data_IF_063469993199
#
_entry.id   IF_063469993199
#
_cell.length_a   1.000
_cell.length_b   1.000
_cell.length_c   1.000
_cell.angle_alpha   90.00
_cell.angle_beta   90.00
_cell.angle_gamma   90.00
#
_symmetry.space_group_name_H-M   'P 1'
#
loop_
_entity.id
_entity.type
_entity.pdbx_description
1 polymer ?
#
# COMPACT_ATOMS: atom_id res chain seq x y z
N UNK A 1 19.36 -15.93 -8.97
CA UNK A 1 20.32 -14.95 -7.96
C UNK A 1 21.14 -14.22 -8.48
N UNK A 2 21.91 -14.69 -9.31
CA UNK A 2 23.45 -13.68 -9.55
C UNK A 2 22.66 -12.22 -10.64
N UNK A 3 21.68 -12.58 -11.22
CA UNK A 3 21.13 -11.70 -12.63
C UNK A 3 20.70 -10.62 -11.21
N UNK A 4 19.62 -10.95 -10.36
CA UNK A 4 19.03 -9.80 -9.41
C UNK A 4 20.12 -9.16 -8.66
N UNK A 5 21.50 -9.74 -7.97
CA UNK A 5 21.83 -9.32 -7.87
C UNK A 5 23.08 -8.07 -8.22
N UNK A 6 23.10 -8.74 -9.38
CA UNK A 6 23.67 -7.32 -10.47
C UNK A 6 22.79 -6.37 -10.44
N UNK A 7 21.46 -6.31 -11.04
CA UNK A 7 20.71 -5.54 -10.90
C UNK A 7 20.47 -4.83 -9.71
N UNK A 8 20.73 -4.85 -8.70
CA UNK A 8 20.31 -3.99 -7.61
C UNK A 8 21.79 -3.40 -7.34
N UNK A 9 22.85 -3.96 -7.77
CA UNK A 9 23.75 -3.02 -7.71
C UNK A 9 24.04 -2.11 -8.84
N UNK A 10 23.44 -2.20 -9.91
CA UNK A 10 23.47 -1.63 -11.04
C UNK A 10 22.44 -0.28 -10.91
N UNK A 11 21.03 -0.80 -10.78
CA UNK A 11 20.02 0.31 -9.69
C UNK A 11 20.84 1.66 -8.74
N UNK A 12 21.54 0.70 -7.88
CA UNK A 12 22.03 1.35 -6.57
C UNK A 12 23.45 2.26 -7.20
N UNK A 13 23.92 2.21 -8.24
CA UNK A 13 25.00 3.13 -8.94
C UNK A 13 23.98 3.96 -9.66
N UNK A 14 23.18 3.77 -10.75
CA UNK A 14 22.22 4.91 -11.44
C UNK A 14 21.48 5.59 -10.31
N UNK A 15 21.26 5.27 -8.88
CA UNK A 15 20.71 6.18 -8.02
C UNK A 15 21.91 7.54 -7.88
N UNK A 16 22.76 6.73 -7.27
CA UNK A 16 24.53 7.60 -7.09
C UNK A 16 24.74 8.43 -7.92
N UNK A 17 24.55 8.37 -9.69
CA UNK A 17 24.38 9.02 -10.71
C UNK A 17 23.76 10.16 -11.21
N UNK A 18 22.52 10.21 -10.02
CA UNK A 18 21.12 10.50 -10.38
C UNK A 18 20.65 10.00 -12.00
N UNK A 19 20.68 9.13 -11.93
CA UNK A 19 18.99 9.10 -13.25
C UNK A 19 18.51 8.53 -12.35
N UNK A 20 17.10 9.34 -13.59
CA UNK A 20 15.23 9.54 -12.70
C UNK A 20 14.90 8.07 -13.74
N UNK A 21 15.03 8.07 -14.92
CA UNK A 21 14.92 6.42 -15.12
C UNK A 21 15.52 5.53 -16.18
N UNK A 22 14.67 4.36 -15.56
CA UNK A 22 15.09 2.97 -16.32
C UNK A 22 14.61 1.67 -16.88
N UNK A 23 14.91 1.80 -18.28
CA UNK A 23 13.52 0.53 -19.20
C UNK A 23 14.37 -0.47 -19.13
N UNK A 24 13.92 -1.43 -18.36
CA UNK A 24 14.08 -2.87 -18.61
C UNK A 24 13.30 -3.63 -19.69
N UNK A 25 14.38 -4.37 -20.59
CA UNK A 25 13.53 -4.90 -21.49
C UNK A 25 13.75 -6.68 -21.19
N UNK A 26 12.84 -7.52 -21.38
CA UNK A 26 13.22 -8.37 -21.06
C UNK A 26 12.83 -9.51 -22.21
N UNK A 27 14.10 -9.55 -23.08
CA UNK A 27 14.67 -10.61 -24.14
C UNK A 27 14.41 -12.06 -23.65
N UNK A 28 14.64 -12.91 -24.93
CA UNK A 28 14.64 -14.02 -24.90
C UNK A 28 16.13 -14.69 -23.70
N UNK A 29 16.85 -13.93 -24.11
CA UNK A 29 18.51 -14.52 -23.66
C UNK A 29 18.53 -14.26 -21.76
N UNK A 30 17.15 -13.24 -21.54
CA UNK A 30 17.17 -12.72 -20.05
C UNK A 30 16.14 -13.96 -19.72
N UNK A 31 15.24 -14.16 -20.35
CA UNK A 31 14.17 -14.99 -20.48
C UNK A 31 14.74 -16.44 -19.95
N UNK A 32 15.85 -17.07 -20.85
CA UNK A 32 16.30 -18.30 -20.95
C UNK A 32 17.27 -18.65 -19.35
N UNK A 33 17.65 -17.73 -19.42
CA UNK A 33 18.25 -17.77 -18.06
C UNK A 33 18.23 -17.16 -16.88
N UNK A 34 17.03 -16.85 -16.55
CA UNK A 34 16.38 -17.20 -15.09
C UNK A 34 15.50 -18.42 -14.50
N UNK A 35 16.78 -18.85 -14.25
CA UNK A 35 16.54 -20.14 -13.12
C UNK A 35 15.57 -20.52 -12.39
N UNK A 36 14.88 -21.64 -12.59
CA UNK A 36 13.29 -21.97 -11.99
C UNK A 36 13.03 -21.37 -10.91
N UNK A 37 13.32 -20.05 -10.25
CA UNK A 37 12.79 -19.47 -9.44
C UNK A 37 12.75 -18.14 -10.10
N UNK A 38 11.75 -17.86 -10.62
CA UNK A 38 11.41 -16.66 -11.58
C UNK A 38 10.31 -15.82 -10.63
N UNK A 39 9.67 -17.27 -10.03
CA UNK A 39 8.90 -16.29 -8.90
C UNK A 39 9.57 -15.23 -7.90
N UNK A 40 10.65 -15.43 -7.62
CA UNK A 40 11.68 -14.92 -6.60
C UNK A 40 12.23 -13.94 -7.05
N UNK A 41 12.19 -13.86 -8.74
CA UNK A 41 12.94 -12.98 -9.62
C UNK A 41 12.15 -11.64 -9.38
N UNK A 42 10.45 -12.28 -10.05
CA UNK A 42 9.90 -11.12 -10.07
C UNK A 42 9.12 -10.65 -8.98
N UNK A 43 8.99 -11.35 -7.84
CA UNK A 43 8.77 -10.98 -6.34
C UNK A 43 9.77 -10.08 -5.86
N UNK A 44 11.06 -10.44 -6.04
CA UNK A 44 11.98 -9.39 -5.58
C UNK A 44 12.28 -7.77 -6.81
N UNK A 45 11.77 -7.89 -8.20
CA UNK A 45 11.69 -7.09 -9.17
C UNK A 45 10.90 -6.23 -8.68
N UNK A 46 9.70 -6.80 -8.04
CA UNK A 46 8.33 -6.10 -7.26
C UNK A 46 9.33 -5.13 -6.38
N UNK A 47 9.39 -5.88 -5.24
CA UNK A 47 10.14 -5.21 -4.06
C UNK A 47 11.21 -4.01 -4.46
N UNK A 48 11.72 -4.30 -5.49
CA UNK A 48 12.65 -3.35 -5.65
C UNK A 48 12.12 -1.92 -6.28
N UNK A 49 10.76 -1.97 -6.86
CA UNK A 49 10.19 -0.57 -7.26
C UNK A 49 9.46 -0.01 -5.88
N UNK A 50 9.58 -0.71 -4.67
CA UNK A 50 9.22 0.27 -3.30
C UNK A 50 10.65 0.77 -2.32
N UNK A 51 11.82 -0.19 -2.65
CA UNK A 51 12.51 0.62 -2.59
C UNK A 51 13.32 1.78 -3.05
N UNK A 52 13.05 2.00 -4.86
CA UNK A 52 13.88 2.66 -5.45
C UNK A 52 12.78 3.75 -6.02
N UNK A 53 11.58 3.53 -5.65
CA UNK A 53 10.21 4.48 -6.58
C UNK A 53 10.32 5.67 -6.34
N UNK A 54 11.34 6.42 -5.47
CA UNK A 54 11.39 8.13 -4.88
C UNK A 54 12.65 8.26 -5.66
N UNK A 55 13.90 7.51 -6.17
CA UNK A 55 14.56 7.92 -6.67
C UNK A 55 14.52 7.20 -8.54
N UNK A 56 14.20 6.48 -8.41
CA UNK A 56 14.04 6.05 -10.21
C UNK A 56 12.81 5.55 -10.91
N UNK A 57 12.92 5.73 -11.68
CA UNK A 57 11.24 5.30 -12.66
C UNK A 57 11.89 4.30 -13.05
N UNK A 58 11.33 2.91 -12.92
CA UNK A 58 11.83 1.66 -14.04
C UNK A 58 10.68 1.30 -14.39
N UNK A 59 10.74 0.94 -15.36
CA UNK A 59 9.73 0.55 -16.05
C UNK A 59 9.77 -1.44 -16.63
N UNK A 60 9.36 -1.84 -16.92
CA UNK A 60 9.13 -3.39 -17.50
C UNK A 60 8.65 -3.59 -18.74
N UNK A 61 9.33 -3.36 -20.07
CA UNK A 61 8.77 -4.16 -21.47
C UNK A 61 8.43 -5.32 -21.81
N UNK A 62 7.48 -5.75 -22.84
CA UNK A 62 7.11 -6.87 -23.48
C UNK A 62 6.91 -7.36 -22.40
N UNK A 63 6.36 -7.14 -20.78
CA UNK A 63 6.03 -8.45 -19.36
C UNK A 63 4.27 -8.48 -19.86
N UNK A 64 3.83 -9.73 -19.59
CA UNK A 64 2.44 -9.67 -19.14
C UNK A 64 2.18 -9.20 -17.89
N UNK A 65 1.04 -8.71 -17.73
CA UNK A 65 0.48 -8.10 -16.55
C UNK A 65 0.33 -8.86 -15.51
N UNK A 66 0.17 -10.43 -16.23
CA UNK A 66 -0.23 -11.64 -14.65
C UNK A 66 1.31 -12.07 -14.12
N UNK A 67 2.32 -11.82 -14.84
CA UNK A 67 3.71 -12.43 -14.05
C UNK A 67 4.18 -10.73 -13.37
N UNK A 68 3.89 -10.03 -12.91
CA UNK A 68 3.78 -8.69 -12.22
C UNK A 68 2.30 -8.21 -11.13
N UNK A 69 1.84 -9.41 -10.95
CA UNK A 69 1.36 -8.93 -9.90
C UNK A 69 1.35 -7.63 -9.22
N UNK A 70 0.86 -7.02 -9.10
CA UNK A 70 0.83 -5.81 -8.05
C UNK A 70 1.77 -4.31 -8.43
N UNK A 71 2.17 -5.19 -9.75
CA UNK A 71 3.12 -3.78 -10.45
C UNK A 71 2.90 -3.50 -11.57
N UNK A 72 1.34 -3.20 -12.41
CA UNK A 72 0.76 -3.36 -13.02
C UNK A 72 1.12 -2.18 -13.73
N UNK A 73 1.60 -0.97 -13.12
CA UNK A 73 1.90 0.57 -13.70
C UNK A 73 3.57 0.49 -13.39
N UNK A 74 4.07 -0.66 -13.94
CA UNK A 74 5.64 -0.32 -14.11
C UNK A 74 5.44 -0.89 -15.74
N UNK A 75 4.57 -1.38 -16.59
CA UNK A 75 4.40 -2.51 -17.49
C UNK A 75 4.24 -1.68 -19.07
N UNK A 76 4.56 -1.76 -19.81
CA UNK A 76 4.21 -1.09 -20.79
C UNK A 76 5.05 -2.26 -22.15
N UNK A 77 4.12 -2.01 -23.37
CA UNK A 77 4.15 -3.17 -24.55
C UNK A 77 4.75 -2.40 -25.40
N UNK A 78 5.56 -2.57 -26.51
CA UNK A 78 6.23 -1.81 -27.63
C UNK A 78 5.84 -2.79 -28.67
N UNK A 79 5.65 -1.95 -29.74
CA UNK A 79 5.05 -2.58 -30.74
C UNK A 79 3.79 -2.86 -30.90
N UNK A 80 3.09 -3.64 -31.91
CA UNK A 80 1.94 -3.43 -32.25
C UNK A 80 0.79 -5.34 -31.40
N UNK A 81 -0.24 -5.00 -30.83
CA UNK A 81 -0.93 -6.14 -30.31
C UNK A 81 -0.64 -7.31 -31.37
N UNK A 82 -0.32 -7.81 -32.33
CA UNK A 82 -0.30 -8.59 -33.79
C UNK A 82 1.39 -9.14 -33.26
N UNK A 83 2.14 -8.79 -32.35
CA UNK A 83 2.96 -9.55 -31.83
C UNK A 83 2.91 -10.00 -31.04
N UNK A 84 1.52 -10.24 -30.30
CA UNK A 84 1.70 -10.91 -29.26
C UNK A 84 0.53 -12.07 -29.46
N UNK A 85 0.96 -13.04 -28.37
CA UNK A 85 0.11 -13.95 -28.64
C UNK A 85 -1.16 -14.07 -26.96
N UNK A 86 -2.42 -14.16 -27.27
CA UNK A 86 -3.13 -14.78 -26.13
C UNK A 86 -3.86 -15.90 -26.07
N UNK A 87 -3.82 -16.45 -24.34
CA UNK A 87 -3.80 -17.54 -24.90
C UNK A 87 -5.27 -17.68 -24.14
N UNK A 88 -6.25 -19.05 -24.17
CA UNK A 88 -7.54 -19.45 -23.67
C UNK A 88 -7.94 -19.02 -22.49
N UNK A 89 -6.82 -18.83 -21.38
CA UNK A 89 -7.25 -18.42 -19.87
C UNK A 89 -6.94 -16.85 -19.92
N UNK A 90 -6.36 -16.44 -20.77
CA UNK A 90 -6.28 -14.92 -20.83
C UNK A 90 -7.82 -14.44 -21.65
N UNK A 91 -8.68 -15.12 -22.18
CA UNK A 91 -9.92 -14.05 -22.33
C UNK A 91 -10.74 -13.97 -20.74
N UNK A 92 -10.14 -14.86 -20.01
CA UNK A 92 -11.27 -14.49 -18.71
C UNK A 92 -10.33 -13.93 -17.42
N UNK A 93 -9.47 -13.12 -17.66
CA UNK A 93 -8.02 -12.18 -16.87
C UNK A 93 -8.60 -11.17 -17.16
N UNK A 94 -8.55 -10.42 -15.77
CA UNK A 94 -8.65 -9.27 -15.57
C UNK A 94 -7.92 -7.80 -16.51
N UNK A 95 -6.96 -8.25 -17.13
CA UNK A 95 -6.06 -7.50 -17.79
C UNK A 95 -6.39 -7.54 -19.23
N UNK A 96 -7.46 -8.42 -19.80
CA UNK A 96 -7.81 -8.86 -20.86
C UNK A 96 -7.26 -7.89 -22.13
N UNK A 97 -7.77 -6.96 -21.91
CA UNK A 97 -8.00 -5.59 -22.57
C UNK A 97 -6.89 -5.06 -22.59
N UNK A 98 -6.09 -4.66 -21.64
CA UNK A 98 -4.77 -3.55 -22.00
C UNK A 98 -3.59 -4.73 -22.29
N UNK A 99 -3.48 -6.25 -21.24
CA UNK A 99 -2.31 -6.79 -21.56
C UNK A 99 -2.51 -7.33 -23.37
N UNK A 100 -1.26 -7.27 -23.54
CA UNK A 100 -1.04 -7.84 -25.02
C UNK A 100 -1.26 -9.11 -25.11
N UNK A 101 -0.51 -9.59 -24.13
CA UNK A 101 -0.06 -11.12 -24.19
C UNK A 101 0.88 -11.51 -23.70
N UNK A 102 1.58 -12.83 -24.33
CA UNK A 102 3.17 -13.10 -24.51
C UNK A 102 3.59 -12.93 -25.95
N UNK A 103 4.61 -12.19 -26.29
CA UNK A 103 5.23 -11.44 -27.50
C UNK A 103 5.39 -13.21 -28.29
N UNK A 104 5.21 -13.11 -29.53
CA UNK A 104 5.53 -14.45 -30.28
C UNK A 104 6.51 -15.52 -30.38
N UNK A 105 7.62 -14.61 -30.33
CA UNK A 105 8.90 -14.73 -30.24
C UNK A 105 9.39 -15.73 -28.87
N UNK A 106 8.80 -15.91 -27.99
CA UNK A 106 9.07 -15.93 -26.78
C UNK A 106 8.29 -17.36 -26.71
N UNK A 107 9.37 -18.27 -25.87
CA UNK A 107 9.33 -19.71 -25.60
C UNK A 107 7.70 -19.79 -24.95
N UNK A 108 6.27 -19.99 -25.86
CA UNK A 108 5.23 -19.91 -25.08
C UNK A 108 4.69 -21.39 -23.95
N UNK A 109 5.50 -22.17 -24.50
CA UNK A 109 5.04 -23.21 -23.12
C UNK A 109 5.81 -22.98 -21.64
N UNK A 110 7.27 -22.82 -21.27
CA UNK A 110 7.91 -22.31 -20.42
C UNK A 110 6.83 -20.92 -19.96
N UNK A 111 6.42 -19.92 -20.47
CA UNK A 111 5.76 -18.71 -19.79
C UNK A 111 4.78 -19.65 -19.88
N UNK A 112 3.94 -20.29 -19.96
CA UNK A 112 2.34 -21.32 -19.82
C UNK A 112 3.11 -21.46 -18.51
N UNK A 113 3.85 -22.22 -18.07
CA UNK A 113 4.50 -22.82 -16.93
C UNK A 113 4.86 -22.31 -15.72
N UNK A 114 5.69 -20.92 -16.05
CA UNK A 114 5.66 -20.14 -14.87
C UNK A 114 4.14 -19.12 -14.82
N UNK A 115 3.17 -19.32 -15.83
CA UNK A 115 1.98 -18.20 -14.94
C UNK A 115 1.43 -19.41 -14.20
N UNK A 116 1.09 -20.40 -14.71
CA UNK A 116 0.53 -21.62 -13.92
C UNK A 116 0.83 -21.53 -12.37
N UNK A 117 1.89 -21.27 -12.53
CA UNK A 117 2.39 -21.37 -10.65
C UNK A 117 2.75 -19.81 -10.02
N UNK A 118 1.87 -18.82 -10.95
CA UNK A 118 1.73 -17.50 -10.23
C UNK A 118 0.64 -17.51 -9.25
N UNK A 119 0.69 -18.04 -7.97
CA UNK A 119 -0.15 -18.14 -6.82
C UNK A 119 -0.73 -16.56 -7.02
N UNK A 120 -2.33 -17.01 -6.40
CA UNK A 120 -3.16 -15.13 -5.91
C UNK A 120 -2.72 -15.45 -4.87
N UNK A 121 -1.78 -14.40 -3.77
CA UNK A 121 -1.70 -14.68 -2.48
C UNK A 121 -1.78 -12.99 -2.32
N UNK A 122 -1.97 -12.72 -1.16
CA UNK A 122 -2.10 -11.04 -0.67
C UNK A 122 -0.15 -11.04 -0.80
N UNK A 123 0.11 -9.50 -0.56
CA UNK A 123 1.38 -9.22 -0.27
C UNK A 123 1.76 -9.14 0.85
N UNK A 124 0.94 -8.83 1.87
CA UNK A 124 0.49 -8.15 3.15
C UNK A 124 -0.41 -8.41 3.90
N UNK A 125 -0.16 -9.30 5.27
CA UNK A 125 -0.99 -9.58 6.06
C UNK A 125 -0.68 -8.52 7.47
N UNK A 126 -2.12 -7.17 7.47
CA UNK A 126 -2.18 -6.84 8.41
C UNK A 126 -2.73 -7.14 9.70
N UNK A 127 -2.34 -6.87 11.16
CA UNK A 127 -2.82 -7.76 12.17
C UNK A 127 -3.04 -5.86 12.86
N UNK A 128 -4.08 -6.22 13.35
CA UNK A 128 -4.94 -5.43 14.41
C UNK A 128 -4.22 -5.77 16.02
N UNK A 129 -3.13 -5.55 16.15
CA UNK A 129 -2.70 -6.30 17.44
C UNK A 129 -2.93 -6.47 18.80
N UNK A 130 -3.65 -4.56 18.95
CA UNK A 130 -4.11 -4.62 20.05
C UNK A 130 -5.34 -3.28 19.61
N UNK A 131 -6.18 -3.30 20.70
CA UNK A 131 -7.54 -2.29 20.09
C UNK A 131 -7.73 -1.21 20.84
N UNK A 132 -6.81 -1.48 22.08
CA UNK A 132 -6.57 0.28 22.83
C UNK A 132 -5.41 1.15 22.07
N UNK A 133 -5.99 2.61 22.44
CA UNK A 133 -5.28 3.64 21.72
C UNK A 133 -4.97 4.59 22.67
N UNK A 134 -3.89 5.08 23.39
CA UNK A 134 -3.84 6.24 24.16
C UNK A 134 -3.62 7.56 23.48
N UNK A 135 -4.30 7.79 22.17
CA UNK A 135 -4.82 8.88 21.78
C UNK A 135 -6.33 8.83 20.85
N UNK A 136 -6.84 9.92 21.39
CA UNK A 136 -8.14 9.52 20.85
C UNK A 136 -8.28 11.14 19.42
N UNK A 137 -7.95 10.76 18.49
CA UNK A 137 -7.78 11.59 17.03
C UNK A 137 -8.82 11.71 16.36
N UNK A 138 -9.20 13.10 16.01
CA UNK A 138 -10.78 12.99 15.57
C UNK A 138 -10.83 12.53 14.41
N UNK A 139 -9.47 12.33 13.57
CA UNK A 139 -9.79 11.88 11.85
C UNK A 139 -9.41 10.57 11.99
N UNK A 140 -9.50 9.48 13.59
CA UNK A 140 -9.10 8.14 13.11
C UNK A 140 -10.55 7.32 13.10
N UNK A 141 -10.32 6.27 11.78
CA UNK A 141 -11.16 5.34 11.06
C UNK A 141 -11.72 4.81 12.00
N UNK A 142 -10.74 4.04 13.40
CA UNK A 142 -10.99 3.39 14.06
C UNK A 142 -11.82 3.88 15.63
N UNK A 143 -11.97 5.30 15.42
CA UNK A 143 -12.73 5.78 17.01
C UNK A 143 -14.19 5.10 16.99
N UNK A 144 -14.67 5.08 15.68
CA UNK A 144 -16.49 4.59 15.97
C UNK A 144 -16.62 2.80 15.57
N UNK A 145 -15.36 2.48 14.95
CA UNK A 145 -15.91 0.67 14.83
C UNK A 145 -15.63 0.44 16.25
N UNK A 146 -14.81 0.68 16.82
CA UNK A 146 -14.28 0.50 18.55
C UNK A 146 -15.78 1.09 19.78
N UNK A 147 -16.14 2.27 19.41
CA UNK A 147 -16.81 3.04 20.12
C UNK A 147 -18.57 2.90 20.20
N UNK A 148 -18.57 1.95 18.97
CA UNK A 148 -19.92 1.38 19.33
C UNK A 148 -20.56 0.37 20.62
N UNK A 149 -21.22 0.50 20.89
CA UNK A 149 -21.43 -0.28 22.41
C UNK A 149 -21.10 -0.85 22.92
N UNK A 150 -20.26 -0.18 24.58
CA UNK A 150 -20.18 -0.40 25.67
C UNK A 150 -19.05 -1.90 25.73
N UNK A 151 -18.12 -1.85 24.96
CA UNK A 151 -17.60 -3.51 24.33
C UNK A 151 -16.32 -3.68 25.84
N UNK A 152 -16.68 -4.51 26.62
CA UNK A 152 -15.90 -5.15 27.40
C UNK A 152 -14.79 -5.97 26.46
N UNK A 153 -13.91 -4.98 26.15
CA UNK A 153 -13.17 -5.52 24.86
C UNK A 153 -11.78 -6.74 26.11
N UNK A 154 -12.41 -7.74 26.24
CA UNK A 154 -11.67 -8.90 26.52
C UNK A 154 -10.89 -9.64 25.54
N UNK A 155 -10.66 -9.40 24.31
CA UNK A 155 -10.94 -10.09 23.27
C UNK A 155 -9.57 -9.37 22.22
N UNK A 156 -8.61 -9.10 22.91
CA UNK A 156 -7.05 -8.88 22.00
C UNK A 156 -7.13 -10.15 21.91
N UNK A 157 -6.34 -10.31 20.76
CA UNK A 157 -5.45 -11.79 20.02
C UNK A 157 -4.77 -12.18 20.82
N UNK A 158 -5.00 -13.03 21.24
CA UNK A 158 -3.67 -14.52 21.87
C UNK A 158 -2.38 -14.49 21.36
N UNK A 159 -1.35 -14.16 22.28
CA UNK A 159 -0.33 -14.39 21.15
C UNK A 159 -0.28 -15.89 20.21
N UNK A 160 -0.66 -16.81 21.01
CA UNK A 160 -0.24 -17.96 20.45
C UNK A 160 -1.32 -18.17 18.87
N UNK A 161 -2.39 -17.17 19.12
CA UNK A 161 -2.79 -17.29 17.55
C UNK A 161 -2.71 -16.13 16.81
N UNK A 162 -1.96 -15.23 17.49
CA UNK A 162 -1.09 -14.23 16.20
C UNK A 162 0.11 -14.84 15.86
N UNK A 163 0.50 -15.94 16.82
CA UNK A 163 2.02 -16.98 16.04
C UNK A 163 1.59 -17.95 14.80
N UNK A 164 0.12 -18.95 14.89
CA UNK A 164 -0.42 -19.04 14.02
C UNK A 164 -0.82 -18.62 12.92
N UNK A 165 -1.34 -17.38 13.16
CA UNK A 165 -1.22 -16.67 11.79
C UNK A 165 0.03 -16.27 11.02
N UNK A 166 1.44 -15.96 11.89
CA UNK A 166 2.26 -15.65 10.92
C UNK A 166 3.37 -16.94 10.67
N UNK A 167 2.90 -18.22 11.17
CA UNK A 167 3.06 -19.39 10.42
C UNK A 167 2.56 -19.52 9.24
N UNK A 168 0.80 -19.17 9.15
CA UNK A 168 0.51 -19.46 7.76
C UNK A 168 1.04 -18.24 6.88
N UNK A 169 1.75 -17.03 7.46
CA UNK A 169 2.21 -16.12 6.40
C UNK A 169 3.37 -16.96 5.46
N UNK A 170 3.83 -17.43 6.43
CA UNK A 170 5.61 -18.12 5.55
C UNK A 170 5.16 -19.08 4.75
N UNK A 171 4.19 -19.95 5.35
CA UNK A 171 3.37 -21.26 4.56
C UNK A 171 2.63 -20.98 3.13
N UNK A 172 2.52 -19.63 3.39
CA UNK A 172 1.63 -19.26 1.89
C UNK A 172 2.63 -18.04 1.05
N UNK A 173 3.79 -18.06 1.78
CA UNK A 173 5.28 -17.10 0.94
C UNK A 173 4.80 -15.69 0.52
N UNK A 174 4.30 -15.26 1.99
CA UNK A 174 3.88 -13.77 2.22
C UNK A 174 4.92 -13.25 2.79
N UNK A 175 5.80 -12.29 1.89
CA UNK A 175 6.94 -11.59 2.49
C UNK A 175 6.40 -10.54 3.69
N UNK A 176 5.37 -10.12 3.74
CA UNK A 176 5.20 -8.86 4.32
C UNK A 176 4.09 -9.29 5.79
N UNK A 177 4.34 -8.78 7.06
CA UNK A 177 3.50 -8.43 7.92
C UNK A 177 3.31 -7.18 8.44
N UNK A 178 2.08 -6.95 8.71
CA UNK A 178 2.13 -5.21 9.49
C UNK A 178 1.56 -5.72 11.04
N UNK A 179 1.99 -4.75 11.86
CA UNK A 179 1.66 -4.81 13.17
C UNK A 179 0.89 -3.12 13.09
N UNK A 180 -0.59 -3.35 13.97
CA UNK A 180 -1.17 -1.89 13.90
C UNK A 180 -2.31 -2.35 14.77
N UNK A 181 -3.14 -1.24 14.69
CA UNK A 181 -4.38 -1.55 15.92
C UNK A 181 -4.94 -0.14 16.25
N UNK A 182 -4.99 -0.43 17.69
CA UNK A 182 -5.11 1.53 18.49
C UNK A 182 -3.73 1.48 18.44
N UNK A 183 -3.09 1.13 19.24
CA UNK A 183 -1.33 1.74 19.60
C UNK A 183 -0.83 0.08 20.18
N UNK A 184 -0.02 -0.28 18.79
CA UNK A 184 0.28 -1.66 18.87
C UNK A 184 1.54 -1.76 20.15
N UNK A 185 2.01 -0.94 20.33
CA UNK A 185 3.23 -0.66 21.40
C UNK A 185 2.91 -0.72 23.16
N UNK A 186 1.42 -0.59 23.22
CA UNK A 186 0.84 -1.13 24.51
C UNK A 186 0.55 -2.12 24.96
N UNK A 187 0.89 -2.96 23.37
CA UNK A 187 0.66 -4.48 23.63
C UNK A 187 2.44 -5.32 24.39
N UNK A 188 1.83 -6.07 26.04
CA UNK A 188 3.31 -6.23 26.41
C UNK A 188 4.01 -7.11 25.76
N UNK A 189 3.46 -8.01 24.54
CA UNK A 189 3.70 -9.42 24.57
C UNK A 189 4.17 -9.08 23.05
N UNK A 190 4.29 -7.89 22.62
CA UNK A 190 4.61 -7.17 21.43
C UNK A 190 5.93 -7.81 20.66
N UNK A 191 6.57 -7.39 21.57
CA UNK A 191 8.69 -7.69 21.23
C UNK A 191 8.90 -9.35 21.09
N UNK A 192 7.73 -10.46 21.86
CA UNK A 192 8.18 -11.79 21.54
C UNK A 192 7.13 -11.72 19.95
N UNK A 193 6.08 -11.36 19.60
CA UNK A 193 5.75 -11.60 18.60
C UNK A 193 6.76 -11.47 17.21
N UNK A 194 7.49 -9.86 17.69
CA UNK A 194 7.86 -9.54 16.28
C UNK A 194 9.85 -10.48 16.75
N UNK A 195 9.82 -10.70 17.69
CA UNK A 195 10.88 -12.12 17.84
C UNK A 195 10.62 -12.80 16.75
N UNK A 196 9.55 -13.65 17.14
CA UNK A 196 9.01 -14.85 16.46
C UNK A 196 8.83 -14.67 14.84
N UNK A 197 8.27 -13.32 14.56
CA UNK A 197 8.31 -12.97 12.85
C UNK A 197 9.48 -12.90 11.92
N UNK A 198 10.64 -12.20 13.43
CA UNK A 198 11.91 -12.01 12.30
C UNK A 198 13.03 -13.67 12.29
N UNK A 199 12.46 -14.36 12.99
CA UNK A 199 12.67 -15.59 13.29
C UNK A 199 12.39 -16.29 11.93
N UNK A 200 11.31 -15.93 11.32
CA UNK A 200 10.64 -16.63 10.00
C UNK A 200 11.37 -15.79 8.78
N UNK A 201 12.36 -14.41 8.85
CA UNK A 201 12.56 -13.86 7.87
C UNK A 201 11.72 -13.23 6.98
N UNK A 202 10.67 -12.71 7.81
CA UNK A 202 9.30 -11.51 7.27
C UNK A 202 10.18 -10.24 7.33
N UNK A 203 9.73 -9.58 6.76
CA UNK A 203 9.63 -8.19 6.66
C UNK A 203 8.56 -7.64 7.37
N UNK A 204 8.89 -6.98 9.09
CA UNK A 204 8.01 -6.51 10.48
C UNK A 204 7.56 -5.35 10.03
N UNK A 205 6.51 -4.94 9.54
CA UNK A 205 6.58 -3.30 9.71
C UNK A 205 5.19 -2.90 10.95
N UNK A 206 5.81 -1.96 11.30
CA UNK A 206 4.72 -1.18 12.34
C UNK A 206 4.67 0.48 12.35
N UNK A 207 2.68 0.21 12.23
CA UNK A 207 2.77 1.53 12.03
C UNK A 207 2.16 1.95 14.23
N UNK A 208 2.68 3.07 14.58
CA UNK A 208 2.83 3.65 15.67
C UNK A 208 2.35 4.99 16.22
N UNK A 209 1.83 5.61 16.73
CA UNK A 209 1.37 6.94 17.14
C UNK A 209 2.71 7.87 17.50
N UNK A 210 3.69 6.65 18.31
CA UNK A 210 5.38 7.45 18.86
C UNK A 210 5.45 7.83 19.77
N UNK A 211 4.09 7.78 20.91
CA UNK A 211 4.21 8.80 21.92
C UNK A 211 5.08 7.81 23.19
N UNK A 212 4.90 6.00 23.12
CA UNK A 212 5.78 5.28 23.57
C UNK A 212 7.39 4.96 23.12
N UNK A 213 7.93 5.82 22.44
CA UNK A 213 9.31 6.08 21.81
C UNK A 213 9.52 6.84 22.76
N UNK A 214 10.25 7.12 23.86
CA UNK A 214 10.68 7.87 25.14
C UNK A 214 12.34 8.13 25.04
N UNK A 215 12.45 7.05 24.68
CA UNK A 215 13.79 6.69 25.18
C UNK A 215 14.72 6.04 23.47
N UNK A 216 16.12 5.74 23.57
CA UNK A 216 16.87 5.77 22.49
C UNK A 216 16.96 4.35 22.80
N UNK A 217 16.52 3.45 24.24
CA UNK A 217 16.75 2.43 24.26
C UNK A 217 15.16 1.60 23.98
N UNK A 218 14.71 2.10 23.45
CA UNK A 218 13.00 1.47 22.69
C UNK A 218 13.47 1.55 21.40
N UNK A 219 14.17 3.05 21.04
CA UNK A 219 14.11 3.11 19.45
C UNK A 219 14.81 1.79 18.63
N UNK A 220 16.47 1.63 19.94
CA UNK A 220 16.91 0.43 19.61
C UNK A 220 16.20 -0.79 19.60
N UNK A 221 15.45 -0.97 20.78
CA UNK A 221 14.31 -2.46 20.03
C UNK A 221 13.93 -2.60 19.29
N UNK A 222 13.09 -1.46 18.58
CA UNK A 222 12.13 -1.07 17.61
C UNK A 222 13.11 -1.18 15.99
N UNK A 223 14.52 -0.67 16.24
CA UNK A 223 15.17 -0.58 14.76
C UNK A 223 15.85 -2.50 14.77
N UNK A 224 15.79 -2.78 15.83
CA UNK A 224 16.20 -4.23 15.81
C UNK A 224 15.15 -5.46 15.20
N UNK A 225 13.77 -4.92 14.71
CA UNK A 225 12.69 -6.08 15.12
C UNK A 225 12.28 -5.38 13.82
N UNK A 226 11.84 -4.21 13.22
CA UNK A 226 11.48 -3.67 12.30
C UNK A 226 11.63 -3.40 11.38
N UNK A 227 11.34 -3.33 10.29
CA UNK A 227 12.22 -2.96 9.18
C UNK A 227 11.67 -1.29 8.66
N UNK A 228 10.27 -1.29 8.86
CA UNK A 228 9.48 -0.37 8.28
C UNK A 228 9.01 0.22 9.17
N UNK A 229 8.71 1.33 9.84
CA UNK A 229 7.72 2.31 10.51
C UNK A 229 6.91 3.29 9.77
N UNK A 230 5.47 3.79 10.24
CA UNK A 230 4.64 4.58 9.70
C UNK A 230 4.65 5.25 11.08
N UNK A 231 4.77 6.48 11.33
CA UNK A 231 4.76 7.60 12.28
C UNK A 231 3.36 8.64 11.76
N UNK A 232 2.07 8.63 12.06
CA UNK A 232 1.46 10.30 12.01
C UNK A 232 1.86 11.78 12.78
N UNK A 233 2.24 12.90 11.24
CA UNK A 233 2.16 13.80 11.69
C UNK A 233 1.13 14.71 11.10
N UNK A 234 0.78 15.55 11.90
CA UNK A 234 -0.35 16.29 11.26
C UNK A 234 0.20 17.59 11.83
N UNK A 235 -0.14 18.91 11.03
CA UNK A 235 -0.47 20.31 10.71
C UNK A 235 -0.14 20.39 12.44
N UNK A 236 -1.02 20.17 13.43
CA UNK A 236 -1.27 21.04 14.68
C UNK A 236 -0.17 20.07 15.60
N UNK A 237 0.50 19.22 14.71
CA UNK A 237 2.04 18.57 15.65
C UNK A 237 3.02 18.87 15.87
N UNK A 238 3.13 20.15 14.65
CA UNK A 238 4.12 20.69 14.36
C UNK A 238 4.11 22.49 15.12
N UNK A 239 3.22 22.83 16.07
CA UNK A 239 3.12 24.06 16.59
C UNK A 239 3.45 23.58 18.02
N UNK A 240 4.14 25.29 18.19
CA UNK A 240 4.99 25.09 19.56
C UNK A 240 4.81 24.70 20.62
N UNK A 241 3.60 24.77 21.00
CA UNK A 241 2.57 24.32 22.07
C UNK A 241 2.12 23.21 22.41
N UNK A 242 2.44 22.12 21.05
CA UNK A 242 1.92 20.79 21.12
C UNK A 242 2.71 19.54 21.76
N UNK A 243 2.19 19.31 22.92
CA UNK A 243 3.15 18.54 24.00
C UNK A 243 3.12 16.95 22.81
N UNK A 244 1.85 16.51 22.54
CA UNK A 244 2.24 15.38 22.05
C UNK A 244 3.13 15.19 20.65
N UNK A 245 3.24 16.42 19.81
CA UNK A 245 3.80 16.70 18.72
C UNK A 245 5.47 16.65 19.15
N UNK A 246 5.67 17.36 20.19
CA UNK A 246 7.13 17.34 20.60
C UNK A 246 7.21 15.84 20.78
N UNK A 247 6.64 15.31 21.48
CA UNK A 247 7.40 13.81 21.75
C UNK A 247 6.92 13.13 21.05
N UNK A 248 6.41 13.11 19.38
CA UNK A 248 6.81 12.43 17.79
C UNK A 248 7.89 12.46 17.81
N UNK A 249 8.24 14.06 17.13
CA UNK A 249 9.17 14.79 17.01
C UNK A 249 10.37 13.52 17.79
N UNK A 250 10.56 13.55 19.03
CA UNK A 250 11.73 13.16 19.75
C UNK A 250 11.78 12.08 18.85
N UNK A 251 10.47 11.27 19.09
CA UNK A 251 10.56 9.04 19.08
C UNK A 251 11.32 8.90 17.34
N UNK A 252 11.05 10.34 16.56
CA UNK A 252 11.47 10.26 14.80
C UNK A 252 13.18 10.41 15.26
N UNK A 253 13.23 11.33 16.11
CA UNK A 253 14.97 11.75 16.15
C UNK A 253 15.55 10.02 16.86
N UNK A 254 15.28 9.44 18.13
CA UNK A 254 15.21 8.49 18.45
C UNK A 254 15.57 7.05 17.18
N UNK A 255 14.57 7.23 16.63
CA UNK A 255 14.37 6.07 15.42
C UNK A 255 15.63 6.24 14.38
N UNK A 256 15.59 7.58 14.33
CA UNK A 256 16.89 7.79 13.19
C UNK A 256 18.35 7.43 13.77
N UNK A 257 18.50 8.20 14.97
CA UNK A 257 19.52 7.55 16.00
C UNK A 257 19.86 6.38 16.30
N UNK A 258 19.11 5.48 16.55
CA UNK A 258 19.07 4.00 16.53
C UNK A 258 18.89 2.91 14.93
N UNK A 259 19.70 3.78 14.06
CA UNK A 259 19.02 3.10 12.44
C UNK A 259 18.38 2.08 11.95
N UNK A 260 16.63 2.90 12.26
CA UNK A 260 15.82 2.21 11.61
C UNK A 260 15.91 2.48 10.11
N UNK A 261 15.31 1.26 9.14
CA UNK A 261 16.06 1.15 7.86
C UNK A 261 14.76 2.36 6.98
N UNK A 262 13.49 2.16 7.14
CA UNK A 262 12.59 2.80 6.50
C UNK A 262 12.01 3.58 8.09
N UNK A 263 11.66 4.71 7.90
CA UNK A 263 10.83 5.85 8.43
C UNK A 263 9.68 6.90 7.51
N UNK A 264 8.84 6.21 7.55
CA UNK A 264 8.11 6.82 6.84
C UNK A 264 6.85 7.82 7.63
N UNK A 265 6.53 8.94 7.37
CA UNK A 265 5.47 9.79 8.26
C UNK A 265 4.43 10.05 7.26
N UNK A 266 2.93 9.76 8.14
CA UNK A 266 1.39 9.87 7.40
C UNK A 266 0.75 10.76 7.42
N UNK A 267 0.64 11.60 6.89
CA UNK A 267 -0.31 12.96 6.95
C UNK A 267 -1.74 12.74 6.66
N UNK A 268 -2.59 13.16 7.38
CA UNK A 268 -4.21 12.92 6.87
C UNK A 268 -4.43 14.14 6.39
N UNK A 269 -4.97 14.64 5.40
CA UNK A 269 -5.47 16.11 4.29
C UNK A 269 -6.48 16.34 4.67
N UNK A 270 -6.78 16.96 6.07
CA UNK A 270 -7.30 17.74 6.49
C UNK A 270 -7.31 18.70 6.26
N UNK A 271 -8.11 19.84 6.41
CA UNK A 271 -8.34 21.44 6.07
C UNK A 271 -7.31 22.14 6.35
N UNK A 272 -6.63 22.10 7.57
CA UNK A 272 -5.44 22.56 8.38
C UNK A 272 -4.10 21.97 7.80
N UNK A 273 -4.16 20.69 7.44
CA UNK A 273 -2.99 20.64 6.41
C UNK A 273 -2.80 20.41 5.51
N UNK A 274 -3.91 21.05 4.32
CA UNK A 274 -4.14 21.53 3.11
C UNK A 274 -3.68 22.92 3.17
N UNK A 275 -4.32 23.07 3.88
CA UNK A 275 -4.13 24.82 3.92
C UNK A 275 -2.70 25.35 4.20
N UNK A 276 -1.83 24.62 5.21
CA UNK A 276 -0.70 24.69 5.64
C UNK A 276 0.62 23.43 4.69
N UNK A 277 0.32 22.86 3.98
CA UNK A 277 0.81 21.73 3.14
C UNK A 277 2.51 22.13 3.28
N UNK A 278 2.76 23.16 2.35
CA UNK A 278 4.22 23.67 2.69
C UNK A 278 4.53 23.71 3.62
N UNK A 279 4.32 24.36 5.01
CA UNK A 279 4.77 24.27 6.06
C UNK A 279 4.84 22.56 6.78
N UNK A 280 4.11 21.68 6.92
CA UNK A 280 4.46 20.23 6.96
C UNK A 280 5.22 19.96 6.51
N UNK A 281 5.32 20.23 4.94
CA UNK A 281 6.77 19.60 3.91
C UNK A 281 7.87 20.00 4.48
N UNK A 282 7.86 21.42 4.72
CA UNK A 282 9.28 22.17 5.68
C UNK A 282 9.92 21.29 6.60
N UNK A 283 8.88 21.37 7.42
CA UNK A 283 8.65 20.76 8.34
C UNK A 283 9.77 19.25 8.63
N UNK A 284 8.89 18.23 8.06
CA UNK A 284 9.07 16.74 7.35
C UNK A 284 10.49 16.67 6.54
N UNK A 285 10.85 18.23 5.63
CA UNK A 285 12.34 17.99 5.13
C UNK A 285 13.37 18.37 6.10
N UNK A 286 12.92 19.03 6.88
CA UNK A 286 14.04 19.22 8.41
C UNK A 286 14.13 18.09 9.20
N UNK A 287 13.38 17.32 9.37
CA UNK A 287 13.88 15.84 9.88
C UNK A 287 14.45 15.01 9.19
N UNK A 288 14.77 15.45 8.17
CA UNK A 288 15.31 14.53 7.49
C UNK A 288 14.72 12.84 6.77
N UNK A 289 13.73 12.85 6.64
CA UNK A 289 12.59 12.04 6.47
C UNK A 289 12.31 11.94 4.54
N UNK A 290 12.54 10.97 4.32
CA UNK A 290 12.64 10.65 2.85
C UNK A 290 11.01 10.47 1.98
N UNK A 291 9.92 9.75 3.34
CA UNK A 291 8.74 9.34 2.54
C UNK A 291 7.77 10.19 3.49
N UNK A 292 7.58 11.00 2.83
CA UNK A 292 5.82 11.49 3.47
C UNK A 292 4.54 11.04 2.78
N UNK A 293 3.70 10.40 3.02
CA UNK A 293 2.66 9.77 2.63
C UNK A 293 1.28 10.89 3.44
N UNK A 294 0.61 10.66 2.39
CA UNK A 294 -0.97 12.11 2.52
C UNK A 294 -1.99 11.01 2.16
N UNK A 295 -2.83 10.96 3.24
CA UNK A 295 -4.31 10.19 3.30
C UNK A 295 -5.21 10.98 3.21
N UNK A 296 -6.54 10.80 2.12
CA UNK A 296 -7.67 10.94 2.13
C UNK A 296 -8.36 10.89 3.68
N UNK A 297 -8.73 11.93 3.97
CA UNK A 297 -9.67 11.71 5.07
C UNK A 297 -11.17 10.69 5.02
N UNK A 298 -11.29 9.68 6.01
CA UNK A 298 -12.42 8.87 5.21
C UNK A 298 -13.31 9.19 6.59
N UNK A 299 -14.71 9.39 6.01
CA UNK A 299 -16.02 9.28 6.75
C UNK A 299 -15.90 7.74 6.80
N UNK A 300 -16.54 8.08 8.31
CA UNK A 300 -17.43 6.52 9.19
C UNK A 300 -18.55 6.38 9.59
N UNK A 301 -19.24 5.35 10.07
CA UNK A 301 -20.37 5.29 10.46
C UNK A 301 -20.59 6.70 11.40
N UNK A 302 -21.65 7.43 11.23
CA UNK A 302 -22.15 8.61 12.04
C UNK A 302 -21.27 9.76 12.02
N UNK A 303 -19.83 9.68 11.57
CA UNK A 303 -19.25 10.58 10.90
C UNK A 303 -18.74 11.11 9.82
N UNK A 304 -19.28 11.98 9.14
CA UNK A 304 -19.06 12.55 7.44
C UNK A 304 -18.04 13.18 7.45
N UNK A 305 -17.12 13.60 6.75
CA UNK A 305 -15.71 14.35 6.42
C UNK A 305 -16.05 15.45 5.62
N UNK A 306 -15.14 16.08 5.42
CA UNK A 306 -15.72 17.36 4.59
C UNK A 306 -15.05 17.48 2.73
N UNK A 307 -14.27 16.83 3.34
CA UNK A 307 -13.46 16.54 1.68
C UNK A 307 -14.22 16.47 0.87
N UNK A 308 -13.91 17.47 0.24
CA UNK A 308 -14.54 18.01 -1.39
C UNK A 308 -13.38 17.89 -2.29
N UNK A 309 -14.16 17.80 -3.67
CA UNK A 309 -13.00 18.10 -5.03
C UNK A 309 -12.15 19.10 -5.33
N UNK A 310 -12.62 20.40 -4.18
CA UNK A 310 -11.56 21.33 -4.06
C UNK A 310 -10.26 21.41 -3.40
N UNK A 311 -10.73 20.52 -2.15
CA UNK A 311 -9.58 20.13 -1.32
C UNK A 311 -8.90 19.39 -2.00
N UNK A 312 -9.13 17.83 -2.92
CA UNK A 312 -8.41 17.22 -3.98
C UNK A 312 -7.29 18.32 -4.73
N UNK A 313 -8.10 19.19 -5.57
CA UNK A 313 -7.54 20.04 -6.70
C UNK A 313 -6.41 20.94 -5.53
N UNK A 314 -6.45 21.15 -4.69
CA UNK A 314 -5.85 22.18 -3.85
C UNK A 314 -4.27 21.06 -3.15
N UNK A 315 -4.83 19.84 -2.71
CA UNK A 315 -3.79 18.93 -2.35
C UNK A 315 -3.13 18.18 -3.95
N UNK A 316 -3.83 17.96 -4.69
CA UNK A 316 -2.88 17.70 -5.90
C UNK A 316 -1.85 18.42 -6.52
N UNK A 317 -2.60 20.24 -6.48
CA UNK A 317 -1.78 21.21 -7.12
C UNK A 317 -0.22 21.24 -6.08
N UNK A 318 -0.54 21.10 -4.92
CA UNK A 318 0.60 21.79 -3.58
C UNK A 318 1.23 21.11 -3.91
N UNK A 319 0.91 19.21 -3.68
CA UNK A 319 2.15 18.23 -4.18
C UNK A 319 2.93 18.31 -5.46
N UNK A 320 2.12 18.73 -6.49
CA UNK A 320 3.09 19.49 -7.65
C UNK A 320 3.85 20.45 -7.48
N UNK A 321 3.51 21.59 -7.03
CA UNK A 321 4.21 22.59 -6.83
C UNK A 321 5.65 21.83 -5.74
N UNK A 322 5.02 21.43 -4.93
CA UNK A 322 6.32 20.92 -3.71
C UNK A 322 7.44 19.98 -4.67
N UNK A 323 7.10 19.28 -5.60
CA UNK A 323 7.42 18.31 -6.38
C UNK A 323 8.60 19.17 -7.35
N UNK A 324 8.28 20.14 -7.98
CA UNK A 324 8.57 21.11 -8.62
C UNK A 324 9.41 21.86 -8.04
N UNK A 325 9.54 22.32 -7.20
CA UNK A 325 10.10 23.64 -6.40
C UNK A 325 11.56 22.21 -5.79
N UNK A 326 11.38 20.93 -5.17
CA UNK A 326 11.61 20.27 -4.07
C UNK A 326 12.96 19.10 -5.34
N UNK A 327 12.05 18.81 -6.27
CA UNK A 327 12.45 17.47 -7.07
C UNK A 327 11.38 16.30 -5.88
N UNK A 328 10.89 16.19 -5.35
CA UNK A 328 10.67 15.12 -4.16
C UNK A 328 9.09 14.75 -4.52
N UNK A 329 8.88 13.70 -5.10
CA UNK A 329 7.34 13.44 -4.96
C UNK A 329 7.01 12.75 -3.73
N UNK A 330 5.75 13.56 -3.10
CA UNK A 330 5.35 12.93 -2.17
C UNK A 330 3.60 12.33 -2.68
N UNK A 331 3.17 11.23 -2.11
CA UNK A 331 1.83 10.79 -2.80
C UNK A 331 0.83 10.48 -2.03
N UNK A 332 -0.40 10.61 -2.49
CA UNK A 332 -1.70 9.86 -1.77
C UNK A 332 -1.79 8.41 -1.69
N UNK A 333 -1.78 8.42 -0.88
CA UNK A 333 -1.46 6.43 -0.22
C UNK A 333 -2.83 5.40 -0.40
N UNK A 334 -4.01 6.33 0.08
CA UNK A 334 -5.02 5.99 0.00
C UNK A 334 -5.96 6.35 -1.65
N UNK A 335 -6.75 5.36 -1.22
CA UNK A 335 -7.62 5.50 -2.87
C UNK A 335 -8.43 6.82 -2.59
N UNK A 336 -8.15 7.29 -4.00
CA UNK A 336 -8.92 8.90 -4.14
C UNK A 336 -9.06 8.51 -5.91
N UNK A 337 -10.48 8.66 -6.32
CA UNK A 337 -10.80 9.02 -7.85
C UNK A 337 -9.97 9.71 -8.62
N UNK A 338 -9.28 9.20 -10.01
CA UNK A 338 -9.04 9.88 -10.66
C UNK A 338 -9.98 10.77 -11.35
N UNK A 339 -11.08 10.82 -11.63
CA UNK A 339 -12.41 12.00 -12.42
C UNK A 339 -12.13 12.71 -11.05
N UNK A 340 -11.43 12.88 -9.65
CA UNK A 340 -12.33 14.05 -8.66
C UNK A 340 -11.56 15.15 -9.22
N UNK A 341 -10.50 15.50 -10.16
CA UNK A 341 -9.94 16.59 -10.44
C UNK A 341 -9.54 16.23 -12.13
N UNK A 342 -8.31 16.62 -12.02
CA UNK A 342 -7.52 16.51 -13.65
C UNK A 342 -6.48 14.88 -13.33
N UNK A 343 -7.03 13.60 -13.97
CA UNK A 343 -6.60 12.80 -13.83
C UNK A 343 -5.04 12.12 -14.34
N UNK A 344 -4.33 13.21 -14.70
CA UNK A 344 -3.20 13.12 -14.88
C UNK A 344 -2.49 13.43 -13.86
N UNK A 345 -2.81 14.93 -13.56
CA UNK A 345 -2.22 15.59 -12.19
C UNK A 345 -2.39 14.63 -10.91
N UNK A 346 -3.67 13.94 -11.03
CA UNK A 346 -3.66 13.23 -10.04
C UNK A 346 -2.90 11.76 -9.83
N UNK A 347 -3.00 11.37 -10.91
CA UNK A 347 -1.66 10.57 -11.23
C UNK A 347 -0.28 10.39 -11.21
N UNK A 348 0.33 11.54 -11.09
CA UNK A 348 1.49 12.10 -10.88
C UNK A 348 1.77 12.15 -9.48
N UNK A 349 0.78 12.37 -8.41
CA UNK A 349 0.41 12.43 -7.32
C UNK A 349 0.24 11.49 -6.31
N UNK A 350 -0.46 10.28 -7.12
CA UNK A 350 -1.30 9.44 -6.53
C UNK A 350 -0.80 8.00 -6.66
N UNK A 351 -1.25 6.83 -5.71
CA UNK A 351 -0.86 5.78 -6.05
C UNK A 351 -2.11 4.77 -6.62
N UNK A 352 -2.99 5.67 -6.27
CA UNK A 352 -4.27 4.42 -6.51
C UNK A 352 -5.04 3.97 -5.73
N UNK A 353 -5.61 3.19 -5.94
CA UNK A 353 -6.30 1.76 -5.12
C UNK A 353 -5.83 0.62 -5.12
N UNK A 354 -4.36 0.40 -5.05
CA UNK A 354 -4.30 -0.81 -4.99
C UNK A 354 -3.74 -1.45 -4.02
N UNK A 355 -3.43 -0.78 -2.99
CA UNK A 355 -3.10 -1.12 -1.62
C UNK A 355 -4.17 -1.35 -0.71
N UNK A 356 -5.28 -1.17 -1.24
CA UNK A 356 -6.88 -0.96 0.04
C UNK A 356 -7.93 -2.42 -0.58
N UNK A 357 -8.98 -1.97 0.27
CA UNK A 357 -9.89 -2.98 -0.27
C UNK A 357 -9.69 -4.17 -0.94
N UNK A 358 -8.75 -4.54 -0.35
CA UNK A 358 -8.69 -6.39 -0.57
C UNK A 358 -7.56 -6.27 -2.14
N UNK A 359 -7.28 -5.77 -2.54
CA UNK A 359 -6.46 -5.90 -3.85
C UNK A 359 -4.77 -6.33 -3.33
N UNK A 360 -4.38 -6.03 -2.61
CA UNK A 360 -2.99 -6.50 -2.46
C UNK A 360 -2.96 -6.69 -0.79
N UNK A 361 -3.71 -6.99 -0.22
CA UNK A 361 -3.49 -7.35 1.28
C UNK A 361 -4.88 -7.11 2.03
N UNK A 362 -5.18 -7.60 2.78
CA UNK A 362 -6.35 -8.01 4.36
C UNK A 362 -5.83 -7.79 5.76
N UNK A 363 -6.71 -7.25 6.27
CA UNK A 363 -6.85 -7.17 7.69
C UNK A 363 -7.14 -8.06 8.35
N UNK A 364 -6.18 -8.57 9.78
CA UNK A 364 -7.15 -9.25 10.81
C UNK A 364 -7.61 -8.50 11.59
N UNK A 365 -8.54 -8.56 11.95
CA UNK A 365 -9.47 -7.95 13.48
C UNK A 365 -9.43 -8.01 14.97
N UNK A 366 -9.52 -7.43 15.97
CA UNK A 366 -8.88 -8.09 17.26
C UNK A 366 -10.05 -9.02 17.15
N UNK A 367 -11.48 -8.93 16.68
CA UNK A 367 -11.91 -10.41 17.50
C UNK A 367 -12.04 -11.57 16.43
N UNK A 368 -11.26 -11.86 16.11
CA UNK A 368 -10.27 -13.07 15.49
C UNK A 368 -10.53 -13.30 14.30
N UNK A 369 -11.23 -12.61 13.48
CA UNK A 369 -11.84 -12.69 11.89
C UNK A 369 -10.46 -12.21 10.64
N UNK A 370 -10.30 -12.22 9.35
CA UNK A 370 -10.23 -11.67 8.65
C UNK A 370 -11.06 -10.44 8.32
N UNK A 371 -10.50 -9.40 7.61
CA UNK A 371 -11.36 -8.61 6.80
C UNK A 371 -10.59 -7.67 5.08
N UNK A 372 -11.20 -7.39 4.48
CA UNK A 372 -10.52 -7.08 3.15
C UNK A 372 -9.83 -5.93 3.36
N UNK A 373 -9.95 -4.95 4.27
CA UNK A 373 -9.10 -4.01 4.63
C UNK A 373 -9.62 -2.96 6.24
N UNK A 374 -8.64 -2.15 6.80
CA UNK A 374 -9.19 -1.42 7.59
C UNK A 374 -10.54 -1.01 7.98
N UNK A 375 -11.05 -1.09 6.92
CA UNK A 375 -12.40 0.05 6.79
C UNK A 375 -13.29 -0.71 7.03
N UNK A 376 -13.33 -1.84 5.66
CA UNK A 376 -14.38 -3.07 5.70
C UNK A 376 -14.95 -3.86 6.81
N UNK A 377 -15.59 -4.16 7.07
CA UNK A 377 -16.14 -4.93 8.40
C UNK A 377 -16.67 -6.07 8.00
N UNK A 378 -16.61 -6.59 6.46
CA UNK A 378 -17.01 -7.44 5.88
C UNK A 378 -15.71 -9.25 6.75
N UNK A 379 -16.72 -9.75 6.99
CA UNK A 379 -15.74 -11.40 7.61
C UNK A 379 -15.65 -11.89 7.10
N UNK A 380 -14.23 -11.96 5.97
CA UNK A 380 -13.59 -13.24 5.00
C UNK A 380 -13.09 -14.49 5.47
N UNK A 381 -13.59 -14.86 6.57
CA UNK A 381 -13.03 -16.00 7.22
C UNK A 381 -11.83 -16.20 8.36
N UNK A 382 -11.37 -17.20 8.73
CA UNK A 382 -10.34 -17.23 9.66
C UNK A 382 -9.25 -17.33 9.43
N UNK A 383 -8.24 -15.72 9.91
CA UNK A 383 -7.05 -15.43 9.36
C UNK A 383 -6.01 -16.27 9.35
N UNK A 384 -6.12 -17.39 10.03
CA UNK A 384 -5.37 -19.11 10.22
C UNK A 384 -5.41 -19.66 8.87
N UNK A 385 -6.31 -19.44 7.87
CA UNK A 385 -6.41 -20.22 6.61
C UNK A 385 -6.40 -19.08 5.96
N UNK A 386 -5.05 -18.51 5.37
CA UNK A 386 -4.96 -17.10 4.03
C UNK A 386 -5.32 -17.14 3.27
N UNK A 387 -5.38 -18.62 2.73
CA UNK A 387 -5.72 -18.80 1.28
C UNK A 387 -7.35 -18.65 1.34
N UNK A 388 -8.11 -19.74 2.32
CA UNK A 388 -9.45 -19.25 1.94
C UNK A 388 -10.01 -17.75 2.24
N UNK A 389 -9.14 -17.27 2.55
CA UNK A 389 -9.50 -15.59 3.43
C UNK A 389 -9.17 -15.07 2.10
N UNK A 390 -8.15 -15.13 1.43
CA UNK A 390 -7.97 -14.38 0.22
C UNK A 390 -8.83 -15.04 -0.92
N UNK A 391 -9.22 -16.18 -1.14
CA UNK A 391 -10.16 -17.06 -2.45
C UNK A 391 -11.51 -16.23 -1.63
N UNK A 392 -11.92 -15.86 -0.54
CA UNK A 392 -13.58 -15.36 -0.68
C UNK A 392 -14.28 -14.42 -1.62
N UNK A 393 -14.91 -14.96 -1.83
CA UNK A 393 -15.94 -14.28 -2.93
C UNK A 393 -15.95 -12.96 -3.07
N UNK A 394 -16.12 -12.17 -1.86
CA UNK A 394 -15.97 -10.90 -1.35
C UNK A 394 -14.49 -10.17 -2.68
N UNK A 395 -13.55 -10.88 -2.08
CA UNK A 395 -12.22 -10.81 -2.22
C UNK A 395 -11.99 -10.61 -3.77
N UNK A 396 -12.08 -11.77 -4.36
CA UNK A 396 -12.51 -12.31 -5.48
C UNK A 396 -13.19 -10.93 -7.02
N UNK A 397 -14.11 -10.93 -6.18
CA UNK A 397 -15.58 -9.40 -6.68
C UNK A 397 -14.34 -8.24 -6.87
N UNK A 398 -13.61 -7.61 -5.70
CA UNK A 398 -12.79 -6.57 -5.44
C UNK A 398 -11.72 -6.59 -6.65
N UNK A 399 -10.98 -7.69 -6.60
CA UNK A 399 -10.07 -8.04 -7.59
C UNK A 399 -10.13 -7.82 -8.57
N UNK A 400 -11.07 -8.63 -9.25
CA UNK A 400 -12.19 -8.71 -10.18
C UNK A 400 -12.36 -7.37 -11.06
N UNK A 401 -12.29 -6.31 -10.02
CA UNK A 401 -12.91 -4.97 -10.59
C UNK A 401 -15.04 -4.88 -10.80
N UNK A 402 -15.43 -5.80 -10.27
CA UNK A 402 -17.05 -6.46 -10.10
C UNK A 402 -17.81 -5.06 -9.34
N UNK A 403 -17.35 -4.91 -8.55
CA UNK A 403 -18.15 -3.50 -7.13
C UNK A 403 -17.13 -1.86 -8.25
N UNK A 404 -16.97 -1.75 -9.04
CA UNK A 404 -17.34 -0.52 -10.01
C UNK A 404 -18.21 0.18 -9.94
N UNK A 405 -18.48 1.34 -10.40
CA UNK A 405 -19.73 1.67 -10.94
C UNK A 405 -19.57 1.55 -12.54
N UNK A 406 -20.40 1.68 -13.37
CA UNK A 406 -20.68 1.21 -14.77
C UNK A 406 -19.79 2.09 -15.69
N UNK A 407 -19.67 3.76 -15.29
CA UNK A 407 -19.02 4.17 -16.02
C UNK A 407 -17.56 4.05 -15.63
N UNK A 408 -17.02 3.30 -14.75
CA UNK A 408 -15.42 2.78 -14.72
C UNK A 408 -15.50 1.81 -15.47
N UNK A 409 -16.14 0.96 -16.06
CA UNK A 409 -15.66 -0.20 -16.40
C UNK A 409 -15.06 0.69 -17.64
N UNK A 410 -15.59 1.31 -18.49
CA UNK A 410 -14.57 2.09 -19.90
C UNK A 410 -13.58 3.04 -19.15
N UNK A 411 -13.51 3.61 -18.37
CA UNK A 411 -12.15 4.59 -17.60
C UNK A 411 -11.01 4.07 -18.18
N UNK A 412 -10.18 4.52 -18.64
CA UNK A 412 -8.58 4.56 -18.81
C UNK A 412 -7.77 4.51 -17.80
N UNK A 413 -8.22 4.97 -16.55
CA UNK A 413 -7.60 4.82 -15.29
C UNK A 413 -7.94 3.73 -14.31
N UNK A 414 -8.80 2.92 -14.46
CA UNK A 414 -9.62 2.17 -14.05
C UNK A 414 -8.60 1.05 -13.15
N UNK A 415 -7.35 0.50 -13.97
CA UNK A 415 -6.74 -0.55 -13.38
C UNK A 415 -5.90 0.31 -12.13
N UNK A 416 -5.42 1.58 -11.93
CA UNK A 416 -4.83 1.83 -11.15
C UNK A 416 -5.99 2.89 -10.05
N UNK A 417 -6.92 3.51 -10.65
CA UNK A 417 -8.35 4.11 -9.62
C UNK A 417 -8.79 2.94 -9.06
N UNK A 418 -8.95 2.44 -9.43
CA UNK A 418 -10.20 0.80 -9.20
C UNK A 418 -11.56 1.70 -8.69
N UNK A 419 -11.92 2.63 -9.50
CA UNK A 419 -12.83 3.33 -8.64
C UNK A 419 -12.92 3.71 -7.65
N UNK A 420 -11.29 4.16 -7.13
CA UNK A 420 -11.85 5.41 -6.32
C UNK A 420 -11.83 3.81 -4.81
N UNK A 421 -12.33 4.76 -3.90
CA UNK A 421 -12.65 4.03 -2.28
C UNK A 421 -14.16 3.59 -1.88
N UNK A 422 -13.89 2.06 -2.37
CA UNK A 422 -15.18 1.62 -2.31
C UNK A 422 -16.02 1.46 -0.91
N UNK A 423 -15.07 1.68 0.02
CA UNK A 423 -15.68 1.86 1.28
C UNK A 423 -16.34 3.16 1.46
N UNK A 424 -15.63 4.30 0.99
CA UNK A 424 -16.19 6.01 0.89
C UNK A 424 -17.63 5.95 -0.17
N UNK A 425 -17.82 4.61 -1.06
CA UNK A 425 -18.90 4.28 -1.59
C UNK A 425 -20.14 3.92 -0.77
N UNK A 426 -19.29 2.96 -0.15
CA UNK A 426 -20.50 2.19 0.92
C UNK A 426 -21.42 3.09 1.80
N UNK A 427 -20.35 4.01 2.31
CA UNK A 427 -20.51 4.67 3.65
C UNK A 427 -21.34 5.73 3.26
N UNK A 428 -20.99 6.45 2.31
CA UNK A 428 -21.86 7.54 1.84
C UNK A 428 -23.47 7.52 1.22
N UNK A 429 -22.83 5.93 -0.21
CA UNK A 429 -24.35 5.52 -0.82
C UNK A 429 -24.76 4.88 -0.83
N UNK A 430 -24.69 3.65 0.27
CA UNK A 430 -25.19 2.30 0.53
C UNK A 430 -24.24 0.90 -0.23
N UNK A 431 -23.58 1.37 -1.36
CA UNK A 431 -23.31 0.19 -2.11
C UNK A 431 -21.59 0.21 -2.59
N UNK A 432 -20.86 -1.05 -2.50
CA UNK A 432 -19.43 -1.01 -3.04
C UNK A 432 -19.47 -1.02 -4.90
N UNK A 433 -20.33 -0.92 -5.29
CA UNK A 433 -20.39 -0.97 -6.51
C UNK A 433 -21.17 0.78 -7.24
N UNK A 434 -21.63 1.20 -6.33
CA UNK A 434 -22.02 2.63 -6.12
C UNK A 434 -20.69 3.37 -6.38
N UNK A 435 -21.23 5.07 -6.36
CA UNK A 435 -19.90 6.14 -6.98
C UNK A 435 -19.09 6.33 -5.39
N UNK A 436 -17.62 6.77 -5.68
CA UNK A 436 -17.04 7.46 -4.56
C UNK A 436 -17.82 9.03 -4.55
N UNK A 437 -17.45 9.09 -2.84
CA UNK A 437 -18.36 10.96 -3.56
C UNK A 437 -17.54 11.97 -4.01
N UNK A 438 -16.50 11.62 -4.25
CA UNK A 438 -15.45 12.26 -4.99
C UNK A 438 -15.58 12.72 -6.61
N UNK A 439 -16.36 11.33 -7.09
CA UNK A 439 -16.30 11.23 -8.44
C UNK A 439 -16.98 12.12 -9.62
N UNK A 440 -16.11 12.67 -10.33
CA UNK A 440 -17.12 13.79 -11.33
C UNK A 440 -16.66 13.09 -12.54
N UNK A 441 -18.05 13.05 -12.98
CA UNK A 441 -18.36 12.18 -14.42
C UNK A 441 -17.76 12.74 -15.50
N UNK A 442 -17.68 13.89 -15.66
CA UNK A 442 -16.91 15.13 -16.61
C UNK A 442 -15.78 14.95 -16.90
N UNK A 443 -15.14 14.12 -15.96
CA UNK A 443 -13.84 13.99 -15.54
C UNK A 443 -13.21 12.56 -16.12
N UNK A 444 -14.13 11.54 -16.47
CA UNK A 444 -13.93 10.49 -16.81
C UNK A 444 -13.75 10.08 -18.15
N UNK A 445 -12.15 9.71 -18.38
CA UNK A 445 -12.08 9.65 -19.90
C UNK A 445 -12.19 8.09 -20.35
N UNK A 446 -13.06 7.91 -21.20
CA UNK A 446 -13.16 6.45 -21.80
C UNK A 446 -12.23 6.24 -22.84
N UNK A 447 -12.15 4.64 -23.43
CA UNK A 447 -11.14 4.11 -23.68
C UNK A 447 -11.82 3.96 -25.38
#
# INVERSE_FOLDING_TARGET
KFFLEKLFTILQKFVDIKIDRVDIFLDNELFDNLDGNIKESFSRISSMRYHYQEKIIFSLANVPYCLLKQSEGLVYFSGNRVDYNKKEFCRKCKYNLRCFGVKKDYNSKKMLDILSLIKDIPREVMIEIEEKCNLNCEFCFNKNSFAKEGRNIKNNLSITFIKKIIDNIVKNNIPVVRFTGGEPLLREDIWELAVYAKTKSLELRLNTNGLLIDSIKIARKIAKYFDNILLPIQYSDILENNKDGLKKIEAIKFLKNAGVKIIRIGTVAIGDVINNLNNVNNFIEKLGIDKWELYRPMSTPGRKNDFSNQDVEKLVDGLIAIKTKTGKTHYIINAIPFCSYDPVKIQSVAIGANAVDGHERFAVDPRSFAKPSYYIEENIGNPTDIKKCWNHPFMKRMRKLENVPEECKKCLYLDKCKGGCRFSAFITNGGYDLRDPLMDKNNIIEI
#
